data_IF_794201223261
#
_entry.id   IF_794201223261
#
_cell.length_a   1.000
_cell.length_b   1.000
_cell.length_c   1.000
_cell.angle_alpha   90.00
_cell.angle_beta   90.00
_cell.angle_gamma   90.00
#
_symmetry.space_group_name_H-M   'P 1'
#
loop_
_entity.id
_entity.type
_entity.pdbx_description
1 polymer ?
#
# COMPACT_ATOMS: atom_id res chain seq x y z
N UNK A 1 0.89 26.30 -41.26
CA UNK A 1 1.99 25.46 -40.88
C UNK A 1 1.82 25.16 -39.21
N UNK A 2 1.07 23.76 -39.10
CA UNK A 2 1.03 23.21 -37.79
C UNK A 2 2.22 22.92 -37.19
N UNK A 3 2.95 23.55 -36.20
CA UNK A 3 4.04 23.15 -35.39
C UNK A 3 3.19 21.78 -34.57
N UNK A 4 3.62 20.78 -34.68
CA UNK A 4 3.18 19.74 -33.82
C UNK A 4 4.44 19.46 -32.58
N UNK A 5 4.28 19.97 -31.37
CA UNK A 5 5.29 20.03 -30.28
C UNK A 5 5.56 18.27 -30.06
N UNK A 6 6.76 18.03 -30.40
CA UNK A 6 7.03 16.35 -29.80
C UNK A 6 6.74 16.03 -28.53
N UNK A 7 5.98 16.38 -27.61
CA UNK A 7 5.68 16.09 -26.08
C UNK A 7 6.13 14.57 -26.39
N UNK A 8 7.39 15.05 -25.40
CA UNK A 8 8.21 13.57 -24.83
C UNK A 8 6.90 12.49 -24.35
N UNK A 9 6.70 11.35 -24.97
CA UNK A 9 5.95 10.19 -24.12
C UNK A 9 7.38 9.59 -23.52
N UNK A 10 7.05 10.41 -22.20
CA UNK A 10 7.87 9.95 -20.91
C UNK A 10 7.50 7.91 -20.87
N UNK A 11 8.51 7.09 -21.42
CA UNK A 11 8.32 6.06 -21.08
C UNK A 11 8.54 5.50 -19.89
N UNK A 12 6.86 5.76 -19.72
CA UNK A 12 6.31 5.06 -18.15
C UNK A 12 6.19 3.43 -18.40
N UNK A 13 7.63 2.93 -17.80
CA UNK A 13 7.81 1.18 -17.66
C UNK A 13 6.40 1.12 -16.87
N UNK A 14 5.46 0.71 -17.19
CA UNK A 14 4.29 0.69 -16.41
C UNK A 14 4.22 -1.41 -15.84
N UNK A 15 5.64 -1.17 -14.55
CA UNK A 15 5.18 -2.41 -13.88
C UNK A 15 4.28 -2.28 -12.80
N UNK A 16 2.96 -2.88 -13.58
CA UNK A 16 1.76 -3.44 -12.55
C UNK A 16 1.42 -2.16 -11.64
N UNK A 17 1.51 -1.01 -11.56
CA UNK A 17 1.61 -0.19 -10.91
C UNK A 17 0.25 -0.42 -9.67
N UNK A 18 0.14 -0.34 -8.57
CA UNK A 18 -0.94 -1.13 -8.06
C UNK A 18 -1.71 0.17 -7.95
N UNK A 19 -2.26 0.77 -8.99
CA UNK A 19 -3.68 1.60 -9.19
C UNK A 19 -4.22 2.01 -7.51
N UNK A 20 -5.04 0.97 -7.04
CA UNK A 20 -5.85 1.31 -6.85
C UNK A 20 -5.85 1.53 -5.26
N UNK A 21 -5.91 2.95 -4.56
CA UNK A 21 -5.45 3.20 -3.07
C UNK A 21 -6.85 3.09 -2.31
N UNK A 22 -6.28 3.49 -1.00
CA UNK A 22 -7.96 3.94 -0.33
C UNK A 22 -6.73 4.90 1.39
N UNK A 23 -7.77 5.40 1.87
CA UNK A 23 -7.55 5.81 3.39
C UNK A 23 -8.74 5.56 4.21
N UNK A 24 -9.00 5.47 5.25
CA UNK A 24 -9.62 4.99 6.29
C UNK A 24 -10.93 6.28 7.07
N UNK A 25 -11.67 6.09 6.76
CA UNK A 25 -12.82 6.96 7.33
C UNK A 25 -12.95 6.93 9.07
N UNK A 26 -13.81 8.32 9.54
CA UNK A 26 -13.79 8.27 10.92
C UNK A 26 -14.62 6.78 11.25
N UNK A 27 -15.69 5.98 10.52
CA UNK A 27 -15.99 5.11 10.96
C UNK A 27 -14.95 3.59 10.78
N UNK A 28 -13.74 4.36 10.20
CA UNK A 28 -12.97 2.72 10.32
C UNK A 28 -13.57 2.02 8.69
N UNK A 29 -13.84 2.73 7.71
CA UNK A 29 -14.19 1.85 6.44
C UNK A 29 -13.33 2.59 5.90
N UNK A 30 -13.15 1.52 4.78
CA UNK A 30 -11.88 1.89 3.55
C UNK A 30 -12.67 2.93 2.52
N UNK A 31 -12.24 4.28 2.17
CA UNK A 31 -13.03 4.86 1.15
C UNK A 31 -11.24 5.05 -0.36
N UNK A 32 -11.99 3.93 -1.66
CA UNK A 32 -10.83 4.14 -2.61
C UNK A 32 -11.18 5.00 -3.43
N UNK A 33 -10.09 5.46 -3.85
CA UNK A 33 -9.41 6.85 -4.66
C UNK A 33 -8.06 6.10 -5.16
N UNK A 34 -7.79 6.93 -6.72
CA UNK A 34 -6.72 6.61 -7.44
C UNK A 34 -5.42 8.11 -7.19
N UNK A 35 -5.87 8.75 -5.99
CA UNK A 35 -5.04 9.82 -5.59
C UNK A 35 -3.97 9.85 -4.66
N UNK A 36 -3.12 9.71 -4.51
CA UNK A 36 -2.14 9.63 -3.69
C UNK A 36 -1.77 10.68 -2.42
N UNK A 37 -3.02 11.11 -1.91
CA UNK A 37 -3.43 12.32 -0.93
C UNK A 37 -5.21 12.07 -1.00
N UNK A 38 -5.24 12.12 0.42
CA UNK A 38 -7.08 12.29 0.50
C UNK A 38 -7.19 13.55 0.19
N UNK A 39 -8.61 14.40 0.74
CA UNK A 39 -8.89 15.28 0.80
C UNK A 39 -8.55 16.69 1.60
N UNK A 40 -7.85 16.02 2.85
CA UNK A 40 -7.56 16.31 3.90
C UNK A 40 -5.71 16.51 3.72
N UNK A 41 -5.27 16.24 3.03
CA UNK A 41 -3.64 16.42 2.69
C UNK A 41 -3.12 14.88 3.01
N UNK A 42 -3.81 13.67 3.63
CA UNK A 42 -3.00 12.81 4.42
C UNK A 42 -2.68 11.76 3.32
N UNK A 43 -1.78 11.24 3.21
CA UNK A 43 -1.14 10.61 2.39
C UNK A 43 -1.97 8.59 2.28
N UNK A 44 -2.34 8.48 1.22
CA UNK A 44 -3.64 7.20 0.86
C UNK A 44 -2.87 6.09 0.54
N UNK A 45 -2.91 4.67 1.19
CA UNK A 45 -2.35 3.53 1.13
C UNK A 45 -2.92 2.77 -0.03
N UNK A 46 -2.11 1.84 -0.37
CA UNK A 46 -2.33 0.58 -1.49
C UNK A 46 -3.41 -0.43 -0.59
N UNK A 47 -4.31 -0.39 -1.55
CA UNK A 47 -5.51 -1.27 -1.69
C UNK A 47 -5.25 -2.52 -1.50
N UNK A 48 -4.00 -3.15 -2.40
CA UNK A 48 -3.63 -4.47 -2.80
C UNK A 48 -2.73 -4.73 -1.58
N UNK A 49 -2.88 -6.39 -0.64
CA UNK A 49 -1.93 -6.66 0.11
C UNK A 49 -0.42 -7.14 0.01
N UNK A 50 0.05 -6.92 0.87
CA UNK A 50 1.52 -7.57 0.10
C UNK A 50 1.78 -8.78 -0.28
N UNK A 51 2.85 -8.98 -1.21
CA UNK A 51 3.21 -9.88 -2.05
C UNK A 51 3.43 -11.05 -1.26
N UNK A 52 2.66 -12.41 -1.09
CA UNK A 52 3.46 -13.55 -0.38
C UNK A 52 4.25 -14.26 -0.89
N UNK A 53 5.45 -14.83 -0.78
CA UNK A 53 6.22 -15.47 -0.64
C UNK A 53 7.01 -16.60 -0.35
N UNK A 54 6.75 -17.89 -0.64
CA UNK A 54 7.17 -19.14 0.33
C UNK A 54 8.58 -18.81 0.71
N UNK A 55 9.33 -18.40 0.01
CA UNK A 55 10.78 -18.10 0.32
C UNK A 55 11.29 -17.31 0.61
N UNK A 56 10.76 -16.31 1.74
CA UNK A 56 10.75 -15.06 2.51
C UNK A 56 11.99 -14.93 4.05
N UNK A 57 13.19 -14.54 3.47
CA UNK A 57 13.81 -14.10 3.53
C UNK A 57 13.49 -13.12 4.88
N UNK A 58 13.13 -12.62 5.16
CA UNK A 58 12.42 -11.68 6.09
C UNK A 58 11.68 -12.26 7.27
N UNK A 59 10.86 -13.41 7.22
CA UNK A 59 10.26 -14.26 8.37
C UNK A 59 10.21 -13.82 9.65
N UNK A 60 11.28 -14.38 9.28
CA UNK A 60 12.00 -14.72 11.40
C UNK A 60 12.18 -12.84 12.06
N UNK A 61 12.38 -11.95 11.13
CA UNK A 61 12.27 -10.19 11.58
C UNK A 61 10.99 -9.69 11.95
N UNK A 62 10.14 -10.64 10.67
CA UNK A 62 8.44 -10.59 10.95
C UNK A 62 8.08 -10.73 12.20
N UNK A 63 8.45 -11.97 12.71
CA UNK A 63 7.68 -12.60 13.86
C UNK A 63 8.99 -11.95 15.19
N UNK A 64 10.27 -11.74 14.80
CA UNK A 64 10.21 -10.97 16.58
C UNK A 64 9.68 -9.47 16.36
N UNK A 65 9.73 -9.00 15.34
CA UNK A 65 8.48 -7.50 15.62
C UNK A 65 7.50 -7.35 16.18
N UNK A 66 6.89 -8.80 15.50
CA UNK A 66 5.21 -9.07 15.97
C UNK A 66 5.07 -9.27 17.48
N UNK A 67 6.10 -10.05 17.84
CA UNK A 67 6.65 -10.91 19.48
C UNK A 67 6.57 -9.42 20.29
N UNK A 68 7.58 -8.49 20.08
CA UNK A 68 8.45 -7.22 20.57
C UNK A 68 7.01 -6.41 20.99
N UNK A 69 5.85 -6.23 19.86
CA UNK A 69 4.30 -5.39 20.15
C UNK A 69 3.34 -6.36 20.80
N UNK A 70 3.61 -7.90 21.48
CA UNK A 70 2.44 -8.58 21.65
C UNK A 70 1.49 -8.99 20.81
N UNK A 71 1.88 -8.71 19.30
CA UNK A 71 0.76 -8.85 18.04
C UNK A 71 0.98 -10.22 17.82
N UNK A 72 1.35 -10.62 18.27
CA UNK A 72 0.81 -12.27 18.05
C UNK A 72 -0.53 -12.88 18.12
N UNK A 73 -0.78 -13.93 17.57
CA UNK A 73 -2.27 -14.48 18.33
C UNK A 73 -2.28 -15.13 18.93
N UNK A 74 -1.30 -15.92 19.32
CA UNK A 74 -0.76 -16.59 20.72
C UNK A 74 -0.48 -15.67 22.26
N UNK A 75 -0.07 -14.59 21.94
CA UNK A 75 0.14 -13.95 23.00
C UNK A 75 -1.06 -13.18 23.68
N UNK A 76 -2.66 -13.41 22.75
CA UNK A 76 -3.58 -12.37 23.50
C UNK A 76 -3.92 -13.49 24.22
N UNK A 77 -4.51 -13.08 25.51
CA UNK A 77 -5.28 -13.81 26.49
C UNK A 77 -6.92 -13.99 25.63
N UNK A 78 -6.97 -15.52 25.72
CA UNK A 78 -8.29 -15.69 25.43
C UNK A 78 -9.28 -15.14 26.64
N UNK A 79 -10.26 -14.26 25.97
CA UNK A 79 -10.93 -13.78 26.91
C UNK A 79 -12.32 -14.58 26.84
#
# INVERSE_FOLDING_TARGET
MFKVSKGAYTVINLAVAMLLRYYKNEKGERVYTLSGTNNEGEATLSAHPAKFSPDDLYSSQRIACKKRFGLLPTQRKNN
#
